data_IF_413971742357
#
_entry.id   IF_413971742357
#
_cell.length_a   1.000
_cell.length_b   1.000
_cell.length_c   1.000
_cell.angle_alpha   90.00
_cell.angle_beta   90.00
_cell.angle_gamma   90.00
#
_symmetry.space_group_name_H-M   'P 1'
#
loop_
_entity.id
_entity.type
_entity.pdbx_description
1 polymer ?
#
# COMPACT_ATOMS: atom_id res chain seq x y z
N UNK A 1 -17.04 4.75 -8.03
CA UNK A 1 -16.17 5.74 -8.89
C UNK A 1 -14.68 5.99 -8.06
N UNK A 2 -13.90 4.80 -7.88
CA UNK A 2 -12.49 4.49 -7.97
C UNK A 2 -11.40 5.81 -8.39
N UNK A 3 -11.92 6.69 -8.31
CA UNK A 3 -11.11 8.20 -8.14
C UNK A 3 -10.25 9.13 -7.08
N UNK A 4 -10.45 8.73 -6.35
CA UNK A 4 -9.69 9.24 -4.69
C UNK A 4 -8.52 9.58 -4.90
N UNK A 5 -7.43 8.51 -4.86
CA UNK A 5 -6.16 8.86 -5.41
C UNK A 5 -5.55 9.76 -6.43
N UNK A 6 -5.99 9.28 -7.57
CA UNK A 6 -5.56 10.30 -8.94
C UNK A 6 -6.16 11.65 -8.66
N UNK A 7 -6.97 11.65 -8.50
CA UNK A 7 -7.57 13.28 -7.93
C UNK A 7 -6.98 14.02 -7.30
N UNK A 8 -6.32 12.95 -6.43
CA UNK A 8 -5.60 13.83 -4.73
C UNK A 8 -4.22 13.98 -5.16
N UNK A 9 -3.80 13.12 -6.32
CA UNK A 9 -2.47 13.53 -6.41
C UNK A 9 -2.34 14.38 -8.11
N UNK A 10 -3.39 14.94 -8.98
CA UNK A 10 -3.73 15.78 -9.38
C UNK A 10 -3.60 16.77 -8.83
N UNK A 11 -4.68 17.32 -7.70
CA UNK A 11 -4.71 18.72 -6.68
C UNK A 11 -3.40 18.78 -6.16
N UNK A 12 -2.85 18.05 -5.45
CA UNK A 12 -1.23 18.20 -5.10
C UNK A 12 -0.51 18.23 -5.93
N UNK A 13 -0.18 17.81 -7.06
CA UNK A 13 0.61 18.42 -8.80
C UNK A 13 0.16 20.03 -8.86
N UNK A 14 -1.16 20.19 -9.20
CA UNK A 14 -1.32 21.54 -8.95
C UNK A 14 -0.98 22.48 -8.08
N UNK A 15 -1.35 22.29 -6.83
CA UNK A 15 -0.91 22.97 -5.58
C UNK A 15 0.69 23.33 -5.48
N UNK A 16 1.31 22.22 -6.10
CA UNK A 16 3.02 22.51 -5.56
C UNK A 16 3.57 23.03 -7.02
N UNK A 17 3.10 22.94 -8.12
CA UNK A 17 3.18 23.43 -9.15
C UNK A 17 2.98 25.29 -9.04
N UNK A 18 1.64 25.80 -8.10
CA UNK A 18 1.40 27.07 -8.07
C UNK A 18 2.72 27.26 -7.16
N UNK A 19 3.52 26.65 -6.40
CA UNK A 19 3.83 27.41 -4.89
C UNK A 19 5.41 27.57 -5.85
N UNK A 20 5.74 26.42 -6.78
CA UNK A 20 6.93 26.81 -8.04
C UNK A 20 7.31 28.54 -8.88
N UNK A 21 5.96 28.15 -9.08
CA UNK A 21 5.92 29.63 -9.69
C UNK A 21 5.57 30.81 -8.89
N UNK A 22 4.77 30.86 -8.22
CA UNK A 22 4.89 31.68 -7.01
C UNK A 22 6.47 32.35 -6.16
N UNK A 23 7.21 31.18 -6.14
CA UNK A 23 8.73 30.87 -5.54
C UNK A 23 9.50 31.98 -6.82
N UNK A 24 9.33 30.89 -8.01
CA UNK A 24 10.22 31.98 -9.30
C UNK A 24 9.95 33.30 -9.35
N UNK A 25 8.56 33.84 -8.92
CA UNK A 25 8.58 35.46 -9.32
C UNK A 25 8.81 35.82 -8.37
N UNK A 26 9.56 35.29 -6.93
CA UNK A 26 10.10 36.08 -5.79
C UNK A 26 11.72 35.86 -5.35
N UNK A 27 11.86 35.68 -6.94
CA UNK A 27 13.70 34.91 -7.28
C UNK A 27 14.19 33.87 -6.42
N UNK A 28 13.07 33.18 -6.09
CA UNK A 28 14.04 32.02 -5.17
C UNK A 28 14.13 30.98 -5.85
N UNK A 29 14.59 30.76 -6.95
CA UNK A 29 14.68 29.97 -8.05
C UNK A 29 15.60 28.41 -7.72
N UNK A 30 16.36 28.58 -6.95
CA UNK A 30 16.96 27.28 -6.33
C UNK A 30 15.75 26.04 -5.22
N UNK A 31 15.26 27.34 -4.82
CA UNK A 31 14.25 26.47 -3.17
C UNK A 31 13.26 26.41 -4.10
N UNK A 32 12.42 26.87 -5.49
CA UNK A 32 11.56 26.38 -6.36
C UNK A 32 12.07 25.33 -6.86
N UNK A 33 13.36 24.34 -6.97
CA UNK A 33 13.26 23.67 -7.68
C UNK A 33 12.75 22.18 -7.15
N UNK A 34 12.84 21.45 -6.24
CA UNK A 34 12.01 20.44 -5.24
C UNK A 34 10.49 20.33 -5.39
N UNK A 35 9.92 21.78 -5.55
CA UNK A 35 8.53 21.75 -5.48
C UNK A 35 7.65 21.16 -7.25
N UNK A 36 8.66 21.81 -8.38
CA UNK A 36 8.53 21.52 -9.54
C UNK A 36 8.85 19.97 -9.34
N UNK A 37 9.79 19.34 -8.97
CA UNK A 37 10.18 17.92 -9.11
C UNK A 37 8.53 17.43 -8.89
N UNK A 38 8.55 17.24 -7.09
CA UNK A 38 7.61 16.78 -6.98
C UNK A 38 6.33 16.82 -7.14
N UNK A 39 5.94 18.14 -8.00
CA UNK A 39 4.81 18.45 -8.91
C UNK A 39 4.93 17.55 -9.97
N UNK A 40 6.23 17.14 -10.84
CA UNK A 40 6.23 16.58 -11.47
C UNK A 40 5.87 14.98 -11.31
N UNK A 41 6.34 14.66 -10.24
CA UNK A 41 6.33 13.15 -9.57
C UNK A 41 5.07 13.12 -9.68
N UNK A 42 3.99 13.63 -8.74
CA UNK A 42 2.62 13.86 -8.11
C UNK A 42 1.70 13.04 -9.56
N UNK A 43 2.21 14.61 -10.40
CA UNK A 43 0.83 14.45 -11.82
C UNK A 43 1.34 12.68 -12.72
N UNK A 44 3.00 11.93 -12.64
CA UNK A 44 3.20 10.94 -13.09
C UNK A 44 2.48 9.49 -12.63
N UNK A 45 2.61 9.81 -11.44
CA UNK A 45 1.55 9.25 -10.24
C UNK A 45 0.38 9.06 -10.73
N UNK A 46 -0.53 10.00 -10.82
CA UNK A 46 -1.65 10.44 -10.85
C UNK A 46 -2.26 9.81 -12.17
N UNK A 47 -1.37 10.28 -13.36
CA UNK A 47 -2.07 9.37 -14.44
C UNK A 47 -1.33 7.32 -14.38
N UNK A 48 -0.23 7.03 -13.53
CA UNK A 48 -0.70 6.01 -13.91
C UNK A 48 -1.66 4.93 -12.33
N UNK A 49 -1.98 6.05 -11.48
CA UNK A 49 -2.66 5.72 -10.62
C UNK A 49 -4.55 6.00 -11.24
N UNK A 50 -4.34 6.37 -12.46
CA UNK A 50 -6.03 6.21 -12.91
C UNK A 50 -6.51 5.37 -13.33
N UNK A 51 -7.90 4.70 -13.17
CA UNK A 51 -8.43 3.80 -13.73
C UNK A 51 -8.40 2.83 -15.21
N UNK A 52 -8.35 4.03 -16.15
CA UNK A 52 -7.95 3.54 -17.27
C UNK A 52 -6.74 2.96 -17.76
N UNK A 53 -6.10 3.02 -17.20
CA UNK A 53 -4.17 3.03 -17.18
C UNK A 53 -3.87 1.68 -16.13
N UNK A 54 -4.38 2.22 -14.75
CA UNK A 54 -3.50 0.92 -13.86
C UNK A 54 -2.58 1.02 -13.60
N UNK A 55 -1.04 1.29 -13.65
CA UNK A 55 -0.08 0.64 -13.39
C UNK A 55 0.39 0.54 -12.16
N UNK A 56 0.10 -0.14 -11.79
CA UNK A 56 0.77 -0.08 -9.72
C UNK A 56 2.33 -0.98 -9.85
N UNK A 57 2.72 -1.46 -11.31
CA UNK A 57 4.47 -1.77 -11.04
C UNK A 57 4.88 -0.44 -11.79
N UNK A 58 4.89 0.90 -11.64
CA UNK A 58 5.63 1.93 -12.15
C UNK A 58 6.60 1.88 -11.09
N UNK A 59 6.59 1.94 -9.53
CA UNK A 59 7.38 2.10 -8.52
C UNK A 59 8.59 1.05 -8.83
N UNK A 60 8.03 -0.50 -9.75
CA UNK A 60 9.04 -1.13 -9.85
C UNK A 60 9.27 -1.74 -8.37
N UNK A 61 8.50 -1.84 -7.52
CA UNK A 61 8.67 -2.63 -6.19
C UNK A 61 8.69 -4.19 -6.65
N UNK A 62 9.33 -4.79 -6.20
CA UNK A 62 9.96 -6.28 -6.32
C UNK A 62 9.08 -7.30 -5.33
N UNK A 63 8.82 -8.53 -5.99
CA UNK A 63 8.07 -9.65 -5.30
C UNK A 63 8.71 -9.37 -3.95
N UNK A 64 9.98 -9.62 -3.33
CA UNK A 64 10.49 -9.17 -1.67
C UNK A 64 9.78 -8.28 -1.38
N UNK A 65 9.29 -6.87 -1.71
CA UNK A 65 8.48 -5.83 -1.54
C UNK A 65 9.84 -4.80 -1.60
N UNK A 66 11.12 -5.17 -1.77
CA UNK A 66 12.13 -4.11 -1.86
C UNK A 66 11.94 -2.86 -3.06
N UNK A 67 12.90 -1.40 -3.16
CA UNK A 67 12.50 -0.87 -3.93
C UNK A 67 14.24 -0.91 -4.66
N UNK A 68 14.21 -0.40 -5.39
CA UNK A 68 15.46 0.10 -6.47
C UNK A 68 15.99 1.13 -5.87
N UNK A 69 17.31 1.84 -6.11
CA UNK A 69 17.47 2.53 -5.37
C UNK A 69 17.01 4.17 -6.66
N UNK A 70 17.36 3.94 -8.00
CA UNK A 70 16.80 4.59 -8.60
C UNK A 70 15.07 4.92 -8.53
N UNK A 71 14.40 4.01 -7.81
CA UNK A 71 12.94 4.02 -7.61
C UNK A 71 12.54 5.10 -6.93
N UNK A 72 13.58 4.95 -5.44
CA UNK A 72 13.33 5.44 -4.36
C UNK A 72 13.93 7.15 -4.55
N UNK A 73 14.80 6.98 -5.21
CA UNK A 73 15.19 8.45 -5.92
C UNK A 73 14.13 9.35 -6.27
N UNK A 74 13.35 9.11 -7.59
CA UNK A 74 12.56 9.35 -8.38
C UNK A 74 11.45 9.58 -7.71
N UNK A 75 10.43 8.49 -7.80
CA UNK A 75 9.71 8.59 -6.42
C UNK A 75 9.32 9.24 -4.81
N UNK A 76 11.36 9.69 -4.08
CA UNK A 76 10.95 10.07 -3.16
C UNK A 76 9.99 11.24 -2.53
N UNK A 77 9.50 12.06 -3.51
CA UNK A 77 8.46 13.36 -2.60
C UNK A 77 7.01 12.34 -2.39
N UNK A 78 6.39 11.30 -3.54
CA UNK A 78 5.69 10.72 -3.56
C UNK A 78 5.27 10.04 -2.29
N UNK A 79 6.80 8.96 -2.25
CA UNK A 79 6.82 7.82 -1.26
C UNK A 79 7.11 8.62 -0.05
N UNK A 80 7.68 9.50 0.12
CA UNK A 80 7.51 10.26 1.36
C UNK A 80 6.04 10.70 1.93
N UNK A 81 5.87 11.54 1.05
CA UNK A 81 3.91 11.76 1.36
C UNK A 81 2.96 11.00 1.16
N UNK A 82 2.72 9.35 0.92
CA UNK A 82 2.25 8.39 1.41
C UNK A 82 2.49 7.79 2.81
N UNK A 83 3.66 7.84 3.23
CA UNK A 83 4.14 7.72 4.61
C UNK A 83 3.83 8.49 5.41
N UNK A 84 4.18 9.43 5.19
CA UNK A 84 3.70 11.23 6.11
C UNK A 84 1.83 11.15 5.98
N UNK A 85 1.24 10.80 5.43
CA UNK A 85 -0.28 10.40 5.35
C UNK A 85 -0.56 9.62 6.08
N UNK A 86 0.13 8.38 5.16
CA UNK A 86 -0.46 6.78 6.52
C UNK A 86 0.30 7.30 8.21
N UNK A 87 1.04 7.83 8.86
CA UNK A 87 1.54 8.14 9.83
C UNK A 87 0.57 9.24 10.76
N UNK A 88 0.17 10.18 10.22
CA UNK A 88 -0.81 10.98 10.39
C UNK A 88 -2.32 10.05 10.99
N UNK A 89 -2.76 9.57 9.58
CA UNK A 89 -4.30 8.61 9.40
C UNK A 89 -3.82 7.81 10.78
N UNK A 90 -3.17 7.05 11.25
CA UNK A 90 -3.06 6.41 12.04
C UNK A 90 -2.88 6.65 13.18
N UNK A 91 -2.43 7.59 13.50
CA UNK A 91 -2.18 8.99 14.91
C UNK A 91 -3.52 9.03 15.41
N UNK A 92 -4.27 9.75 14.11
CA UNK A 92 -6.05 10.36 14.37
C UNK A 92 -6.94 9.24 14.05
N UNK A 93 -7.32 7.87 13.84
CA UNK A 93 -7.62 7.07 13.62
C UNK A 93 -8.02 6.33 14.73
N UNK A 94 -6.61 5.51 15.51
CA UNK A 94 -6.37 4.97 16.48
C UNK A 94 -6.40 3.56 16.45
N UNK A 95 -6.98 2.83 14.67
CA UNK A 95 -7.57 1.66 14.65
C UNK A 95 -6.40 0.86 15.06
N UNK A 96 -6.86 -0.30 15.29
CA UNK A 96 -5.97 -1.71 15.72
C UNK A 96 -5.20 -1.84 14.70
N UNK A 97 -3.88 -2.46 14.92
CA UNK A 97 -2.60 -2.74 13.76
C UNK A 97 -2.95 -3.60 12.95
N UNK A 98 -3.82 -4.49 13.24
CA UNK A 98 -4.63 -5.59 12.55
C UNK A 98 -6.12 -6.64 13.61
N UNK A 99 -6.90 -7.27 12.94
CA UNK A 99 -8.15 -7.85 13.15
C UNK A 99 -8.18 -9.89 12.35
N UNK A 100 -8.40 -9.84 13.15
CA UNK A 100 -8.18 -11.88 13.05
C UNK A 100 -9.66 -11.78 12.10
N UNK A 101 -9.94 -12.13 10.95
CA UNK A 101 -10.89 -12.40 10.06
C UNK A 101 -11.84 -13.78 9.91
N UNK A 102 -10.07 -14.89 10.28
CA UNK A 102 -10.73 -16.29 10.54
C UNK A 102 -9.38 -16.81 11.24
N UNK A 103 -9.89 -17.74 11.74
CA UNK A 103 -8.59 -18.63 12.62
C UNK A 103 -7.56 -18.54 11.79
N UNK A 104 -6.63 -18.03 12.23
CA UNK A 104 -4.83 -17.67 12.12
C UNK A 104 -4.54 -16.95 10.30
N UNK A 105 -6.23 -15.91 10.31
CA UNK A 105 -5.86 -14.72 9.28
C UNK A 105 -6.45 -13.79 9.54
N UNK A 106 -5.12 -12.17 9.15
CA UNK A 106 -5.13 -11.38 9.98
C UNK A 106 -5.17 -10.21 9.15
N UNK A 107 -6.00 -9.25 8.93
CA UNK A 107 -6.17 -8.38 8.13
C UNK A 107 -5.84 -7.12 8.89
N UNK A 108 -4.98 -6.13 7.88
CA UNK A 108 -4.13 -4.62 8.50
C UNK A 108 -3.83 -3.49 7.96
N UNK A 109 -2.81 -2.83 8.35
CA UNK A 109 -2.44 -1.88 7.44
C UNK A 109 -0.82 -2.14 7.32
N UNK A 110 -0.44 -1.70 6.61
CA UNK A 110 1.16 -1.89 6.48
C UNK A 110 1.83 -1.67 7.77
N UNK A 111 2.41 -2.73 8.01
CA UNK A 111 3.43 -3.03 9.38
C UNK A 111 4.39 -2.40 9.58
N UNK A 112 4.38 -0.75 10.35
CA UNK A 112 5.72 -0.30 10.57
C UNK A 112 6.86 -0.65 11.38
N UNK A 113 6.31 -1.64 12.65
CA UNK A 113 7.13 -2.25 13.38
C UNK A 113 6.97 -3.97 13.52
N UNK A 114 7.61 -4.85 14.04
CA UNK A 114 7.57 -6.06 14.51
C UNK A 114 6.19 -6.47 15.37
N UNK A 115 6.46 -5.54 16.39
CA UNK A 115 5.19 -6.02 17.46
C UNK A 115 3.71 -5.60 16.80
N UNK A 116 3.47 -5.00 15.60
CA UNK A 116 2.24 -4.97 14.99
C UNK A 116 2.26 -5.57 14.04
N UNK A 117 3.05 -6.57 14.19
CA UNK A 117 2.66 -7.94 13.33
C UNK A 117 1.89 -9.41 14.11
N UNK A 118 0.63 -10.17 13.65
CA UNK A 118 0.38 -10.53 13.93
C UNK A 118 1.32 -12.21 14.57
N UNK A 119 0.92 -12.77 15.58
CA UNK A 119 1.50 -13.68 16.41
C UNK A 119 1.84 -14.74 15.63
N UNK A 120 3.01 -16.03 15.86
CA UNK A 120 3.29 -16.81 15.47
C UNK A 120 3.75 -17.04 13.46
N UNK A 121 4.71 -16.21 13.74
CA UNK A 121 6.26 -15.80 12.71
C UNK A 121 5.16 -15.91 10.84
N UNK A 122 4.28 -14.86 10.58
CA UNK A 122 2.55 -14.93 9.65
C UNK A 122 3.76 -14.89 8.57
N UNK A 123 2.65 -15.45 7.18
CA UNK A 123 3.07 -15.69 5.96
C UNK A 123 2.54 -14.20 5.53
N UNK A 124 3.15 -13.63 4.83
CA UNK A 124 2.83 -11.64 4.57
C UNK A 124 2.07 -11.67 3.06
N UNK A 125 0.85 -10.97 2.82
CA UNK A 125 0.60 -11.06 1.81
C UNK A 125 0.18 -8.89 1.64
N UNK A 126 1.40 -8.47 0.98
CA UNK A 126 1.55 -7.08 0.93
C UNK A 126 0.68 -7.06 -0.34
N UNK A 127 -0.25 -5.84 -0.73
CA UNK A 127 -1.42 -5.70 -1.78
C UNK A 127 -1.42 -4.00 -1.73
N UNK A 128 0.05 -3.49 -1.05
CA UNK A 128 0.71 -1.95 -1.59
C UNK A 128 1.60 -1.88 -2.55
N UNK A 129 2.03 -1.16 -3.80
CA UNK A 129 3.11 -0.48 -4.59
C UNK A 129 3.79 0.75 -3.59
N UNK A 130 3.60 1.18 -3.05
CA UNK A 130 4.09 2.31 -2.40
C UNK A 130 4.94 2.13 -0.57
N UNK A 131 4.57 1.20 -0.07
CA UNK A 131 5.30 0.74 1.10
C UNK A 131 6.33 -0.64 1.03
N UNK A 132 7.55 -0.12 1.42
CA UNK A 132 8.94 -1.19 1.43
C UNK A 132 8.49 -2.32 2.54
N UNK A 133 8.43 -2.80 1.83
CA UNK A 133 9.01 -4.05 2.77
C UNK A 133 10.15 -3.63 4.38
N UNK A 134 10.05 -3.98 5.41
CA UNK A 134 10.77 -4.05 6.46
C UNK A 134 11.74 -4.47 6.59
N UNK A 135 13.37 -4.29 6.76
CA UNK A 135 14.11 -5.18 6.93
C UNK A 135 13.77 -6.35 8.35
N UNK A 136 12.88 -5.79 8.59
CA UNK A 136 13.03 -7.12 10.25
C UNK A 136 11.97 -8.29 9.85
N UNK A 137 11.48 -7.86 8.48
CA UNK A 137 10.59 -8.77 7.95
C UNK A 137 11.03 -10.34 7.34
N UNK A 138 11.90 -9.63 6.76
CA UNK A 138 13.27 -10.64 5.60
C UNK A 138 13.13 -12.23 5.63
N UNK A 139 12.76 -12.66 7.26
CA UNK A 139 12.30 -13.91 7.84
C UNK A 139 10.95 -14.51 7.12
N UNK A 140 10.33 -13.53 7.09
CA UNK A 140 9.01 -14.16 7.07
C UNK A 140 8.70 -14.57 5.14
N UNK A 141 7.94 -15.14 5.16
CA UNK A 141 7.27 -15.62 3.91
C UNK A 141 6.29 -14.84 3.20
N UNK A 142 6.63 -13.91 2.06
CA UNK A 142 6.09 -13.08 1.62
C UNK A 142 5.93 -13.16 0.19
N UNK A 143 4.31 -12.37 -0.05
CA UNK A 143 3.73 -12.33 -1.48
C UNK A 143 3.79 -10.59 -2.00
N UNK A 144 4.27 -10.10 -2.51
CA UNK A 144 3.67 -9.11 -3.38
C UNK A 144 2.78 -8.73 -4.38
N UNK A 145 1.62 -7.89 -4.14
CA UNK A 145 0.74 -7.83 -5.32
C UNK A 145 0.89 -6.35 -5.37
N UNK A 146 1.77 -5.74 -5.89
CA UNK A 146 1.61 -4.18 -5.94
C UNK A 146 0.09 -3.58 -6.28
N UNK A 147 -0.39 -3.18 -5.91
CA UNK A 147 -1.26 -2.36 -5.86
C UNK A 147 -1.65 -0.44 -5.90
N UNK A 148 -2.42 0.19 -6.46
CA UNK A 148 -2.96 1.19 -6.14
C UNK A 148 -3.57 1.11 -4.66
N UNK A 149 -3.26 2.32 -4.17
CA UNK A 149 -4.34 3.01 -2.70
C UNK A 149 -5.75 2.96 -3.77
N UNK A 150 -6.61 2.49 -2.83
CA UNK A 150 -8.34 2.95 -3.30
C UNK A 150 -8.41 1.71 -4.23
N UNK A 151 -7.14 0.81 -5.36
CA UNK A 151 -7.49 -0.55 -6.25
C UNK A 151 -7.81 -1.66 -5.17
N UNK A 152 -8.21 -2.99 -6.42
CA UNK A 152 -8.05 -4.05 -5.71
C UNK A 152 -7.01 -4.86 -7.08
N UNK A 153 -6.04 -5.77 -6.37
CA UNK A 153 -5.89 -6.89 -7.29
C UNK A 153 -6.51 -7.36 -8.62
N UNK A 154 -5.76 -7.62 -9.62
CA UNK A 154 -7.06 -8.60 -10.72
C UNK A 154 -7.78 -9.43 -9.88
N UNK A 155 -8.44 -10.33 -10.75
CA UNK A 155 -9.21 -11.49 -10.08
C UNK A 155 -7.92 -13.06 -9.94
N UNK A 156 -7.54 -12.55 -10.87
CA UNK A 156 -6.04 -14.01 -11.11
C UNK A 156 -5.32 -13.69 -10.12
N UNK A 157 -4.92 -12.57 -9.34
CA UNK A 157 -4.03 -12.36 -8.44
C UNK A 157 -4.28 -12.67 -7.25
N UNK A 158 -5.83 -12.09 -7.12
CA UNK A 158 -6.50 -12.43 -5.83
C UNK A 158 -6.55 -14.37 -5.68
N UNK A 159 -7.00 -15.03 -6.76
CA UNK A 159 -7.11 -16.52 -6.96
C UNK A 159 -5.56 -16.76 -6.14
N UNK A 160 -4.69 -16.65 -6.82
CA UNK A 160 -3.19 -17.09 -6.50
C UNK A 160 -2.80 -16.45 -5.26
N UNK A 161 -3.27 -15.92 -4.85
CA UNK A 161 -2.96 -15.11 -3.65
C UNK A 161 -3.86 -15.84 -2.66
N UNK A 162 -5.15 -16.43 -2.71
CA UNK A 162 -6.31 -17.05 -1.62
C UNK A 162 -5.15 -18.78 -1.80
N UNK A 163 -5.18 -19.09 -2.44
CA UNK A 163 -4.26 -20.30 -2.79
C UNK A 163 -2.92 -20.32 -1.95
N UNK A 164 -2.47 -19.31 -2.52
CA UNK A 164 -0.88 -19.05 -1.80
C UNK A 164 -0.96 -19.31 -0.33
N UNK A 165 -2.22 -18.23 0.25
CA UNK A 165 -2.68 -18.27 1.73
C UNK A 165 -3.00 -19.86 2.15
N UNK A 166 -3.69 -20.19 1.26
CA UNK A 166 -4.34 -21.98 1.89
C UNK A 166 -3.43 -22.50 2.02
N UNK A 167 -2.28 -22.34 1.22
CA UNK A 167 -1.16 -23.44 1.46
C UNK A 167 -0.19 -22.93 2.39
N UNK A 168 0.24 -22.13 3.12
CA UNK A 168 0.50 -21.65 4.13
C UNK A 168 -0.37 -22.09 5.69
N UNK A 169 -1.62 -21.99 5.23
CA UNK A 169 -2.37 -22.03 6.54
C UNK A 169 -3.01 -23.77 6.82
N UNK A 170 -2.23 -24.43 5.42
CA UNK A 170 -2.40 -25.75 5.82
C UNK A 170 -1.21 -26.41 6.40
N UNK A 171 0.15 -25.57 6.30
CA UNK A 171 1.33 -25.66 7.33
C UNK A 171 1.42 -25.25 8.51
N UNK A 172 -0.05 -25.07 9.18
CA UNK A 172 -0.26 -24.21 10.61
C UNK A 172 0.16 -22.93 10.60
N UNK A 173 1.08 -22.08 9.35
CA UNK A 173 1.76 -20.73 9.67
C UNK A 173 0.01 -19.70 9.43
N UNK A 174 0.43 -19.03 10.08
CA UNK A 174 -0.58 -17.31 10.35
C UNK A 174 -0.75 -16.69 8.71
N UNK A 175 -1.47 -16.22 8.28
CA UNK A 175 -1.44 -15.39 6.97
C UNK A 175 -2.07 -13.87 7.81
N UNK A 176 -1.19 -12.89 7.31
CA UNK A 176 -1.15 -11.89 7.57
C UNK A 176 -1.29 -10.92 6.31
N UNK A 177 -2.52 -10.74 5.95
CA UNK A 177 -2.98 -9.60 4.66
C UNK A 177 -2.76 -8.20 5.21
N UNK A 178 -1.92 -7.34 4.40
CA UNK A 178 -2.31 -5.76 4.65
C UNK A 178 -2.40 -5.36 3.54
N UNK A 179 -2.70 -4.28 3.26
CA UNK A 179 -3.12 -2.99 2.03
C UNK A 179 -2.90 -1.91 2.97
N UNK A 180 -2.60 -0.94 2.32
CA UNK A 180 -2.55 0.75 2.83
C UNK A 180 -3.68 1.10 3.63
N UNK A 181 -4.77 0.94 4.10
CA UNK A 181 -5.62 1.23 4.78
C UNK A 181 -6.88 -0.26 5.01
N UNK A 182 -6.53 -1.60 4.74
CA UNK A 182 -6.99 -2.42 5.41
C UNK A 182 -8.44 -2.73 4.62
N UNK A 183 -8.56 -2.39 3.16
CA UNK A 183 -9.94 -2.99 2.40
C UNK A 183 -9.63 -4.21 1.57
N UNK A 184 -10.30 -5.41 1.66
CA UNK A 184 -9.72 -6.73 1.92
C UNK A 184 -10.32 -7.71 1.50
N UNK A 185 -10.26 -6.95 -0.18
CA UNK A 185 -11.04 -8.09 -1.47
C UNK A 185 -10.24 -9.73 -1.14
N UNK A 186 -8.86 -10.17 -0.80
CA UNK A 186 -8.34 -10.89 -0.50
C UNK A 186 -8.71 -12.23 0.45
N UNK A 187 -8.87 -11.23 2.09
CA UNK A 187 -9.50 -12.08 2.50
C UNK A 187 -11.64 -12.49 2.49
N UNK A 188 -12.12 -11.46 1.57
CA UNK A 188 -12.89 -11.33 1.92
C UNK A 188 -13.25 -13.11 0.94
N UNK A 189 -12.41 -12.97 -0.12
CA UNK A 189 -12.48 -13.88 -1.33
C UNK A 189 -11.85 -15.36 -0.33
N UNK A 190 -11.13 -15.07 0.41
CA UNK A 190 -10.67 -16.14 1.48
C UNK A 190 -11.57 -17.00 2.22
N UNK A 191 -11.92 -16.56 2.92
CA UNK A 191 -13.62 -16.41 3.75
C UNK A 191 -14.41 -17.44 3.06
N UNK A 192 -14.46 -16.74 2.02
CA UNK A 192 -15.97 -17.49 1.02
C UNK A 192 -15.52 -18.60 0.59
N UNK A 193 -14.13 -19.07 -0.04
CA UNK A 193 -14.15 -20.12 -0.32
C UNK A 193 -13.43 -20.89 1.14
N UNK A 194 -13.49 -20.98 2.23
CA UNK A 194 -13.39 -21.27 3.75
C UNK A 194 -14.22 -21.60 4.76
N UNK A 195 -15.43 -21.43 4.40
CA UNK A 195 -16.99 -21.36 4.95
C UNK A 195 -16.81 -22.10 6.37
N UNK A 196 -15.91 -23.01 6.69
CA UNK A 196 -16.09 -23.53 8.12
C UNK A 196 -14.31 -23.02 8.64
N UNK A 197 -14.27 -21.72 8.20
CA UNK A 197 -13.52 -21.04 9.20
C UNK A 197 -14.06 -19.52 9.58
N UNK A 198 -14.46 -19.62 11.01
CA UNK A 198 -15.88 -18.56 10.92
C UNK A 198 -15.47 -17.19 11.13
N UNK A 199 -16.47 -16.51 10.37
CA UNK A 199 -15.96 -14.93 10.26
C UNK A 199 -16.61 -14.48 11.94
N UNK A 200 -15.56 -13.47 12.42
CA UNK A 200 -16.46 -12.24 13.37
C UNK A 200 -16.72 -11.58 12.74
N UNK A 201 -18.08 -11.03 12.83
CA UNK A 201 -18.59 -9.79 11.96
C UNK A 201 -18.00 -8.60 12.54
N UNK A 202 -17.36 -7.92 11.69
CA UNK A 202 -16.49 -6.89 11.31
C UNK A 202 -17.83 -5.86 11.60
N UNK A 203 -17.65 -5.21 12.66
CA UNK A 203 -18.95 -4.37 13.27
C UNK A 203 -18.23 -3.02 12.84
N UNK A 204 -18.95 -2.26 11.73
CA UNK A 204 -18.81 -1.15 11.09
C UNK A 204 -19.02 0.10 11.91
#
# INVERSE_FOLDING_TARGET
>A
MDVGLSILMVLQATALFLIFVSLQNLDFTLLSLPFLYASLVSLLVSLASHPSINIPTLLRKKQDGTFPIWSLVIFSPYLYFVRIFSFLRRFTSGEEPYNEICEGVYVGGWPYSVDKLPPGNPAIIDCTCEFPRKEEFKGHSYLCLPTWDTRAPQPGEIESAVEWASRKRAQNVPVFIHCAYGVLFIAQSFCSKHPQLDLPVLHR
#
